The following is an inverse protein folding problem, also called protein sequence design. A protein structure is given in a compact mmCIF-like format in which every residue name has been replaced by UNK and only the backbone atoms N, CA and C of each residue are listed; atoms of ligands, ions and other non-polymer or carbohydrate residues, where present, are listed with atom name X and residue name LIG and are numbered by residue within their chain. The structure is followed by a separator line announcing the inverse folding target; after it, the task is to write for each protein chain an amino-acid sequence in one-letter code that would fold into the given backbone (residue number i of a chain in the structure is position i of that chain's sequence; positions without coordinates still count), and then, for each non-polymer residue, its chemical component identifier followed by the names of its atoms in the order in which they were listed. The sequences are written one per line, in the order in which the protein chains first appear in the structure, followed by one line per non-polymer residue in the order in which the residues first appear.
data_IF_679575720308
#
_entry.id   IF_679575720308
#
_cell.length_a   1.000
_cell.length_b   1.000
_cell.length_c   1.000
_cell.angle_alpha   90.00
_cell.angle_beta   90.00
_cell.angle_gamma   90.00
#
_symmetry.space_group_name_H-M   'P 1'
#
loop_
_entity.id
_entity.type
_entity.pdbx_description
1 polymer ?
#
# COMPACT_ATOMS: atom_id res chain seq x y z
N UNK A 1 -11.64 5.87 9.06
CA UNK A 1 -12.38 5.49 7.87
C UNK A 1 -11.65 4.21 6.78
N UNK A 2 -11.85 3.70 6.14
CA UNK A 2 -11.18 3.16 5.82
C UNK A 2 -12.08 2.56 4.23
N UNK A 3 -10.96 3.52 3.39
CA UNK A 3 -10.99 4.19 2.17
C UNK A 3 -10.73 2.54 1.11
N UNK A 4 -11.17 2.30 -0.20
CA UNK A 4 -10.79 1.38 -0.88
C UNK A 4 -11.49 1.22 -2.42
N UNK A 5 -11.12 0.68 -3.35
CA UNK A 5 -11.87 0.18 -4.54
C UNK A 5 -13.28 -0.60 -4.27
N UNK A 6 -14.34 -0.54 -4.94
CA UNK A 6 -15.36 -1.55 -4.69
C UNK A 6 -14.83 -2.97 -5.17
N UNK A 7 -14.92 -4.18 -4.21
CA UNK A 7 -14.80 -5.36 -4.48
C UNK A 7 -13.77 -5.76 -3.33
N UNK A 8 -12.34 -5.08 -3.15
CA UNK A 8 -11.54 -4.93 -2.70
C UNK A 8 -11.45 -5.85 -1.21
N UNK A 9 -12.38 -5.78 -0.88
CA UNK A 9 -12.37 -7.00 0.38
C UNK A 9 -12.82 -5.86 1.82
N UNK A 10 -13.31 -4.64 1.72
CA UNK A 10 -13.43 -3.81 2.95
C UNK A 10 -14.47 -3.99 4.09
N UNK A 11 -15.48 -4.55 3.26
CA UNK A 11 -16.84 -5.55 4.31
C UNK A 11 -16.17 -6.41 5.07
N UNK A 12 -15.35 -7.39 4.20
CA UNK A 12 -14.58 -8.86 4.38
C UNK A 12 -13.93 -8.23 5.49
N UNK A 13 -12.98 -7.66 5.42
CA UNK A 13 -11.86 -7.05 6.69
C UNK A 13 -12.73 -6.40 7.75
N UNK A 14 -13.47 -5.40 7.60
CA UNK A 14 -14.76 -5.23 9.20
C UNK A 14 -15.29 -6.95 9.35
N UNK A 15 -16.12 -7.50 9.27
CA UNK A 15 -16.27 -8.49 9.51
C UNK A 15 -15.62 -9.23 10.20
N UNK A 16 -14.02 -9.90 9.55
CA UNK A 16 -12.62 -10.27 10.52
C UNK A 16 -12.61 -9.28 11.37
N UNK A 17 -12.13 -8.08 11.69
CA UNK A 17 -12.23 -7.46 12.82
C UNK A 17 -13.35 -7.53 14.24
N UNK A 18 -14.33 -7.75 13.46
CA UNK A 18 -15.63 -8.29 14.14
C UNK A 18 -15.37 -9.61 15.11
N UNK A 19 -15.13 -9.95 14.10
CA UNK A 19 -14.43 -11.83 14.75
C UNK A 19 -13.62 -11.75 15.96
N UNK A 20 -12.61 -10.56 15.81
CA UNK A 20 -11.44 -10.65 17.27
C UNK A 20 -11.97 -9.49 18.31
N UNK A 21 -13.08 -8.93 17.97
CA UNK A 21 -13.33 -8.14 19.04
C UNK A 21 -14.28 -9.00 20.27
N UNK A 22 -13.69 -8.88 21.49
CA UNK A 22 -14.71 -9.07 22.65
C UNK A 22 -15.91 -7.97 22.71
N UNK A 23 -16.14 -7.37 22.05
CA UNK A 23 -17.42 -6.35 22.37
C UNK A 23 -18.41 -6.67 21.17
N UNK A 24 -19.62 -6.42 21.74
CA UNK A 24 -20.59 -6.07 20.32
C UNK A 24 -21.00 -5.13 19.40
N UNK A 25 -20.57 -5.67 18.82
CA UNK A 25 -20.36 -4.18 17.57
C UNK A 25 -21.69 -4.50 16.75
N UNK A 26 -22.09 -3.09 16.42
CA UNK A 26 -23.29 -2.80 15.77
C UNK A 26 -22.65 -2.44 14.36
N UNK A 27 -23.26 -2.59 13.77
CA UNK A 27 -23.19 -2.42 12.22
C UNK A 27 -23.91 -2.45 11.34
N UNK A 28 -23.65 -1.52 10.74
CA UNK A 28 -24.97 -0.34 10.20
C UNK A 28 -24.80 -0.62 8.45
N UNK A 29 -25.55 -1.62 8.15
CA UNK A 29 -25.59 -2.54 6.57
C UNK A 29 -26.35 -1.29 5.53
N UNK A 30 -25.49 -0.44 4.73
CA UNK A 30 -25.63 0.42 3.90
C UNK A 30 -25.95 -0.38 2.16
N UNK A 31 -24.68 -0.84 1.91
CA UNK A 31 -24.98 -1.46 0.00
C UNK A 31 -25.83 -2.68 0.50
N UNK A 32 -25.15 -3.59 1.38
CA UNK A 32 -25.91 -5.19 1.51
C UNK A 32 -26.62 -5.25 2.06
N UNK A 33 -27.87 -6.54 2.32
CA UNK A 33 -28.56 -6.41 3.08
C UNK A 33 -28.26 -7.02 4.40
N UNK A 34 -29.06 -7.02 5.71
CA UNK A 34 -28.62 -7.95 6.86
C UNK A 34 -28.46 -9.25 7.06
N UNK A 35 -29.41 -9.59 6.12
CA UNK A 35 -29.44 -11.37 5.63
C UNK A 35 -28.21 -11.71 5.07
N UNK A 36 -27.77 -11.37 4.38
CA UNK A 36 -26.43 -10.94 3.44
C UNK A 36 -25.01 -11.37 4.37
N UNK A 37 -25.14 -10.35 4.92
CA UNK A 37 -24.23 -9.93 5.98
C UNK A 37 -23.97 -11.07 6.74
N UNK A 38 -25.30 -11.77 7.50
CA UNK A 38 -25.22 -12.50 8.03
C UNK A 38 -24.78 -14.06 8.03
N UNK A 39 -25.04 -14.16 6.74
CA UNK A 39 -24.16 -15.44 6.18
C UNK A 39 -22.85 -15.40 6.02
N UNK A 40 -21.91 -14.20 5.60
CA UNK A 40 -20.83 -13.87 5.11
C UNK A 40 -20.41 -13.91 6.53
N UNK A 41 -20.36 -13.11 7.82
CA UNK A 41 -20.44 -13.15 9.23
C UNK A 41 -19.83 -14.82 9.83
N UNK A 42 -21.40 -15.74 9.84
CA UNK A 42 -21.38 -16.81 10.12
C UNK A 42 -20.04 -17.71 9.44
N UNK A 43 -19.75 -17.65 7.80
CA UNK A 43 -18.88 -17.77 7.51
C UNK A 43 -17.51 -17.87 7.84
N UNK A 44 -17.79 -16.43 8.04
CA UNK A 44 -15.80 -16.02 9.15
C UNK A 44 -15.51 -16.71 10.25
N UNK A 45 -16.98 -16.61 11.39
CA UNK A 45 -17.10 -17.30 12.50
C UNK A 45 -17.42 -15.99 13.39
N UNK A 46 -17.94 -15.02 13.58
CA UNK A 46 -18.17 -13.94 13.82
C UNK A 46 -19.35 -14.24 14.98
N UNK A 47 -19.11 -13.58 15.93
CA UNK A 47 -20.18 -14.01 16.99
C UNK A 47 -20.89 -13.05 17.41
N UNK A 48 -20.58 -12.01 17.48
CA UNK A 48 -21.54 -10.73 18.40
C UNK A 48 -21.34 -9.74 17.19
N UNK A 49 -22.45 -9.87 16.32
CA UNK A 49 -22.76 -8.58 15.62
C UNK A 49 -24.15 -8.23 15.64
N UNK A 50 -24.62 -7.29 16.15
CA UNK A 50 -25.74 -6.25 15.70
C UNK A 50 -26.13 -5.61 14.41
N UNK A 51 -26.73 -6.40 13.81
CA UNK A 51 -27.05 -5.75 12.25
C UNK A 51 -28.26 -4.73 12.78
N UNK A 52 -27.88 -3.57 11.42
CA UNK A 52 -28.73 -2.09 11.60
C UNK A 52 -28.80 -1.76 10.51
N UNK A 53 -30.14 -1.96 9.80
CA UNK A 53 -30.65 -1.26 8.74
C UNK A 53 -31.48 -0.30 8.15
N UNK A 54 -30.75 1.42 8.26
CA UNK A 54 -31.64 2.75 8.30
C UNK A 54 -30.77 3.53 7.57
N UNK A 55 -30.81 4.02 6.68
CA UNK A 55 -30.06 4.96 5.76
C UNK A 55 -30.60 6.52 5.90
N UNK A 56 -31.81 6.64 6.77
CA UNK A 56 -31.83 8.22 6.91
C UNK A 56 -31.02 8.74 8.44
N UNK A 57 -30.22 9.91 8.18
CA UNK A 57 -29.14 10.26 9.70
C UNK A 57 -29.65 10.46 11.07
N UNK A 58 -31.30 11.14 11.00
CA UNK A 58 -31.21 11.54 11.93
C UNK A 58 -32.10 10.39 12.97
N UNK A 59 -32.88 9.77 12.47
CA UNK A 59 -33.37 8.80 12.78
C UNK A 59 -32.29 7.17 13.40
N UNK A 60 -31.12 7.47 12.81
CA UNK A 60 -30.47 6.47 13.23
C UNK A 60 -29.49 7.32 14.30
N UNK A 61 -28.93 8.69 14.28
CA UNK A 61 -27.98 9.10 15.33
C UNK A 61 -29.01 9.15 16.60
N UNK A 62 -30.65 9.16 16.92
CA UNK A 62 -31.55 8.90 17.47
C UNK A 62 -31.23 7.99 18.09
N UNK A 63 -31.38 6.64 17.67
CA UNK A 63 -31.19 5.50 18.25
C UNK A 63 -29.53 5.44 18.79
N UNK A 64 -28.48 6.18 18.20
CA UNK A 64 -27.31 5.58 18.78
C UNK A 64 -27.56 5.95 20.08
N UNK A 65 -27.85 7.65 20.36
CA UNK A 65 -27.41 8.37 21.54
C UNK A 65 -28.20 7.86 22.56
N UNK A 66 -29.40 7.08 22.19
CA UNK A 66 -30.48 6.44 23.35
C UNK A 66 -29.57 5.39 23.43
N UNK A 67 -28.84 4.46 23.03
CA UNK A 67 -28.06 3.22 23.33
C UNK A 67 -26.43 3.20 22.54
N UNK A 68 -25.53 4.04 23.16
CA UNK A 68 -24.43 3.87 22.36
C UNK A 68 -23.78 2.84 22.67
N UNK A 69 -23.15 2.05 21.52
CA UNK A 69 -22.33 1.62 21.44
C UNK A 69 -20.83 1.13 21.87
N UNK A 70 -20.36 0.63 22.28
CA UNK A 70 -18.89 0.99 22.00
C UNK A 70 -17.80 0.17 20.83
N UNK A 71 -18.61 -0.31 19.70
CA UNK A 71 -18.34 -0.01 18.46
C UNK A 71 -19.02 -0.09 17.75
N UNK A 72 -19.16 1.07 16.46
CA UNK A 72 -19.76 0.81 15.25
C UNK A 72 -18.78 0.96 13.88
N UNK A 73 -19.79 0.02 12.94
CA UNK A 73 -19.42 0.04 11.57
C UNK A 73 -20.21 0.64 11.07
N UNK A 74 -19.92 1.23 9.81
CA UNK A 74 -20.80 1.94 8.73
C UNK A 74 -20.35 1.62 7.54
N UNK A 75 -20.88 0.63 7.00
CA UNK A 75 -21.02 0.42 5.64
C UNK A 75 -21.93 0.27 4.71
N UNK A 76 -21.76 1.50 3.43
CA UNK A 76 -20.95 2.12 4.11
C UNK A 76 -21.46 3.82 3.93
N UNK A 77 -20.45 4.62 4.34
CA UNK A 77 -21.13 6.57 4.47
C UNK A 77 -21.73 6.60 3.33
N UNK A 78 -21.63 6.25 1.78
CA UNK A 78 -22.28 7.20 1.18
C UNK A 78 -23.77 6.43 0.71
N UNK A 79 -24.32 5.71 1.59
CA UNK A 79 -25.70 4.69 1.59
C UNK A 79 -26.65 5.97 2.72
N UNK A 80 -25.71 6.69 3.51
CA UNK A 80 -26.15 7.27 4.22
C UNK A 80 -27.34 8.78 3.59
N UNK A 81 -28.53 8.81 4.06
CA UNK A 81 -28.92 10.05 3.50
C UNK A 81 -29.25 11.10 4.20
N UNK A 82 -28.38 12.01 4.18
CA UNK A 82 -28.51 12.98 5.12
C UNK A 82 -28.75 14.30 3.51
N UNK A 83 -28.20 15.56 4.47
CA UNK A 83 -28.42 17.07 3.41
C UNK A 83 -28.14 16.56 2.30
N UNK A 84 -29.04 17.02 1.41
CA UNK A 84 -28.54 16.23 -0.31
C UNK A 84 -29.52 15.19 -1.15
N UNK A 85 -28.67 14.31 -2.01
CA UNK A 85 -29.18 12.80 -2.28
C UNK A 85 -27.55 12.39 -2.10
N UNK A 86 -28.26 11.10 -1.51
CA UNK A 86 -27.29 10.18 -1.45
C UNK A 86 -25.87 9.54 -2.01
N UNK A 87 -25.19 9.50 -1.43
CA UNK A 87 -23.55 9.41 -1.78
C UNK A 87 -23.21 10.76 -2.55
N UNK A 88 -24.07 11.76 -2.57
CA UNK A 88 -23.28 13.24 -2.77
C UNK A 88 -22.45 14.02 -1.93
N UNK A 89 -21.20 14.69 -2.45
CA UNK A 89 -20.27 15.09 -1.49
C UNK A 89 -20.74 15.87 -0.23
N UNK A 90 -22.19 16.49 -0.25
CA UNK A 90 -22.44 17.13 0.66
C UNK A 90 -23.45 16.20 1.97
N UNK A 91 -23.95 15.31 1.68
CA UNK A 91 -24.51 14.21 2.26
C UNK A 91 -23.76 13.35 3.34
N UNK A 92 -22.81 12.93 2.24
CA UNK A 92 -20.99 11.99 2.77
C UNK A 92 -20.48 12.82 3.71
N UNK A 93 -20.39 14.34 3.82
CA UNK A 93 -19.38 15.30 4.59
C UNK A 93 -20.13 15.29 5.74
N UNK A 94 -21.86 15.86 5.82
CA UNK A 94 -22.53 16.07 6.81
C UNK A 94 -22.72 14.69 7.87
N UNK A 95 -22.70 13.19 7.05
CA UNK A 95 -23.05 12.05 7.51
C UNK A 95 -21.43 11.85 8.10
N UNK A 96 -20.61 12.25 8.04
CA UNK A 96 -19.01 12.37 8.30
C UNK A 96 -19.29 12.70 9.93
N UNK A 97 -19.53 14.54 9.71
CA UNK A 97 -19.29 15.24 10.90
C UNK A 97 -20.28 14.88 11.70
N UNK A 98 -21.74 14.19 11.47
CA UNK A 98 -22.16 13.51 12.60
C UNK A 98 -21.85 12.14 12.99
N UNK A 99 -21.44 11.39 12.63
CA UNK A 99 -20.80 10.38 13.28
C UNK A 99 -19.60 10.73 14.11
N UNK A 100 -18.94 11.61 13.29
CA UNK A 100 -17.59 12.00 14.34
C UNK A 100 -17.89 13.00 15.56
N UNK A 101 -18.55 13.74 15.12
CA UNK A 101 -19.80 14.14 16.52
C UNK A 101 -19.79 12.96 17.67
N UNK A 102 -20.93 12.58 17.61
CA UNK A 102 -21.22 11.17 17.95
C UNK A 102 -20.24 10.23 18.38
N UNK A 103 -19.44 10.44 17.99
CA UNK A 103 -18.15 8.83 18.41
C UNK A 103 -17.53 9.65 19.28
N UNK A 104 -17.17 11.23 19.25
CA UNK A 104 -16.63 11.56 20.41
C UNK A 104 -17.26 11.66 21.67
N UNK A 105 -18.56 12.40 21.54
CA UNK A 105 -19.44 12.68 22.68
C UNK A 105 -19.91 11.36 23.46
N UNK A 106 -19.87 11.13 22.99
CA UNK A 106 -20.43 9.53 23.05
C UNK A 106 -18.90 8.42 23.58
N UNK A 107 -17.66 8.42 23.26
CA UNK A 107 -16.75 7.71 23.47
C UNK A 107 -16.93 6.53 22.45
N UNK A 108 -17.37 6.62 21.25
CA UNK A 108 -17.58 5.30 20.76
C UNK A 108 -16.37 5.08 19.57
N UNK A 109 -16.25 3.98 19.19
CA UNK A 109 -15.12 3.45 18.38
C UNK A 109 -15.84 3.13 16.90
N UNK A 110 -15.85 4.35 15.99
CA UNK A 110 -16.78 4.60 14.87
C UNK A 110 -15.51 4.07 13.42
N UNK A 111 -15.93 2.89 12.60
CA UNK A 111 -15.37 2.85 11.40
C UNK A 111 -16.22 3.00 10.47
N UNK A 112 -15.72 3.94 9.54
CA UNK A 112 -16.67 4.36 8.61
C UNK A 112 -16.07 3.86 7.07
N UNK A 113 -16.74 2.59 6.35
CA UNK A 113 -16.08 2.79 4.91
C UNK A 113 -16.66 3.49 4.08
N UNK A 114 -15.65 4.33 3.40
CA UNK A 114 -15.84 4.73 2.16
C UNK A 114 -15.50 4.06 0.77
N UNK A 115 -16.22 4.12 -0.46
CA UNK A 115 -15.70 3.37 -1.27
C UNK A 115 -14.99 4.53 -2.76
N UNK A 116 -14.03 4.26 -3.51
CA UNK A 116 -13.26 5.28 -3.73
C UNK A 116 -13.94 5.24 -5.63
N UNK A 117 -14.62 6.40 -5.71
CA UNK A 117 -15.15 6.13 -7.32
C UNK A 117 -13.77 6.62 -8.06
N UNK A 118 -13.90 5.69 -9.03
CA UNK A 118 -13.00 6.46 -10.03
C UNK A 118 -13.67 7.55 -11.21
N UNK A 119 -14.79 7.76 -11.05
CA UNK A 119 -15.63 8.91 -11.87
C UNK A 119 -15.95 10.21 -11.35
N UNK A 120 -15.86 10.17 -10.10
CA UNK A 120 -16.25 11.61 -9.54
C UNK A 120 -17.72 11.75 -9.49
N UNK A 121 -18.32 11.04 -9.73
CA UNK A 121 -20.12 11.17 -9.69
C UNK A 121 -20.53 11.35 -8.17
N UNK A 122 -19.34 10.48 -7.30
CA UNK A 122 -19.71 10.05 -5.55
C UNK A 122 -18.73 10.48 -4.84
N UNK A 123 -18.39 11.29 -3.49
CA UNK A 123 -17.94 11.54 -2.89
C UNK A 123 -16.74 9.95 -2.47
N UNK A 124 -15.38 10.23 -2.97
CA UNK A 124 -14.83 9.19 -2.25
C UNK A 124 -13.86 9.66 -1.32
N UNK A 125 -13.11 8.90 0.09
CA UNK A 125 -12.96 8.96 0.83
C UNK A 125 -11.78 10.53 1.18
N UNK A 126 -10.95 10.60 -0.02
CA UNK A 126 -10.28 11.38 0.17
C UNK A 126 -11.21 12.85 1.04
N UNK A 127 -12.16 13.19 0.38
CA UNK A 127 -12.76 14.18 0.21
C UNK A 127 -13.23 14.84 1.95
N UNK A 128 -13.12 13.46 2.83
CA UNK A 128 -13.96 13.56 4.28
C UNK A 128 -12.51 12.81 5.13
N UNK A 129 -11.08 12.60 4.74
CA UNK A 129 -9.61 12.18 5.31
C UNK A 129 -9.41 13.93 6.20
N UNK A 130 -9.64 14.77 6.43
CA UNK A 130 -9.34 15.89 7.02
C UNK A 130 -10.29 15.88 8.27
N UNK A 131 -11.62 15.42 7.99
CA UNK A 131 -12.58 15.27 9.06
C UNK A 131 -12.72 13.76 10.28
N UNK A 132 -11.56 13.11 9.61
CA UNK A 132 -11.81 12.01 10.51
C UNK A 132 -9.85 11.68 11.69
N UNK A 133 -10.12 10.87 12.75
CA UNK A 133 -9.11 10.94 13.42
C UNK A 133 -8.25 9.74 12.45
N UNK A 134 -8.16 8.73 11.69
CA UNK A 134 -7.55 7.85 11.19
C UNK A 134 -7.84 7.39 9.84
N UNK A 135 -7.41 7.33 8.90
CA UNK A 135 -7.45 6.96 7.28
C UNK A 135 -6.46 5.29 6.84
N UNK A 136 -7.27 4.89 6.77
CA UNK A 136 -6.60 3.17 5.98
C UNK A 136 -7.75 3.11 4.82
N UNK A 137 -6.58 2.56 3.64
CA UNK A 137 -6.76 2.12 2.56
C UNK A 137 -6.32 0.99 2.33
N UNK A 138 -7.68 -0.24 1.94
CA UNK A 138 -7.45 -1.04 1.54
C UNK A 138 -6.82 -1.25 -0.15
N UNK A 139 -6.17 -1.37 -0.71
CA UNK A 139 -5.86 -1.55 -2.18
C UNK A 139 -5.24 -3.48 -2.58
N UNK A 140 -5.59 -3.56 -3.56
CA UNK A 140 -5.02 -4.72 -4.79
C UNK A 140 -3.48 -4.60 -4.81
N UNK A 141 -2.73 -5.45 -4.14
CA UNK A 141 -1.40 -5.68 -5.23
C UNK A 141 -0.98 -7.20 -5.12
N UNK A 142 -1.41 -7.46 -6.60
CA UNK A 142 -1.24 -8.34 -7.17
C UNK A 142 -2.77 -9.62 -6.60
N UNK A 143 -2.10 -10.90 -6.11
CA UNK A 143 -2.90 -11.55 -5.02
C UNK A 143 -3.31 -11.11 -3.87
N UNK A 144 -2.75 -10.17 -3.55
CA UNK A 144 -2.88 -9.67 -1.87
C UNK A 144 -3.43 -8.15 -1.90
N UNK A 145 -3.85 -8.15 -0.60
CA UNK A 145 -4.48 -7.09 -0.24
C UNK A 145 -3.70 -6.35 0.77
N UNK A 146 -3.60 -5.08 0.55
CA UNK A 146 -2.66 -4.32 1.18
C UNK A 146 -3.42 -3.01 2.06
N UNK A 147 -3.48 -3.02 3.31
CA UNK A 147 -4.11 -2.01 3.85
C UNK A 147 -2.80 -1.35 4.51
N UNK A 148 -3.04 -0.03 3.90
CA UNK A 148 -2.08 1.11 4.34
C UNK A 148 -2.45 2.42 5.52
N UNK A 149 -1.93 2.85 6.11
CA UNK A 149 -2.70 3.81 7.14
C UNK A 149 -2.00 5.32 6.17
N UNK A 150 -2.69 5.90 5.78
CA UNK A 150 -2.51 7.18 5.01
C UNK A 150 -2.60 8.58 6.18
N UNK A 151 -3.33 8.84 7.15
CA UNK A 151 -3.40 9.24 8.33
C UNK A 151 -3.92 8.67 9.59
N UNK A 152 -3.16 8.76 10.41
CA UNK A 152 -3.33 8.11 11.95
C UNK A 152 -2.78 8.94 12.81
N UNK A 153 -3.91 9.56 13.86
CA UNK A 153 -3.52 10.37 15.09
C UNK A 153 -3.02 9.72 16.09
N UNK A 154 -3.35 8.35 16.16
CA UNK A 154 -2.95 7.60 17.45
C UNK A 154 -1.69 6.50 16.64
N UNK A 155 -1.12 6.78 16.07
CA UNK A 155 0.37 5.85 15.83
C UNK A 155 0.56 6.10 14.06
N UNK A 156 1.47 5.83 13.89
CA UNK A 156 2.73 5.52 12.66
C UNK A 156 1.68 6.21 11.26
N UNK A 157 1.81 7.09 10.50
CA UNK A 157 1.48 6.97 9.14
C UNK A 157 2.46 6.01 8.09
N UNK A 158 1.76 5.45 6.93
CA UNK A 158 2.56 4.78 5.87
C UNK A 158 2.66 2.84 6.65
N UNK A 159 2.35 2.99 8.03
CA UNK A 159 2.20 1.38 8.43
C UNK A 159 1.68 0.68 7.38
N UNK A 160 2.06 -0.96 7.34
CA UNK A 160 1.27 -1.79 6.11
C UNK A 160 0.99 -2.84 6.46
N UNK A 161 -0.28 -3.22 6.35
CA UNK A 161 -0.42 -5.09 6.62
C UNK A 161 -1.02 -5.97 5.26
N UNK A 162 -0.30 -7.03 5.11
CA UNK A 162 -0.36 -7.46 3.97
C UNK A 162 -1.50 -8.95 4.23
N UNK A 163 -2.42 -8.70 3.00
CA UNK A 163 -3.55 -9.90 3.42
C UNK A 163 -3.54 -10.64 2.06
N UNK A 164 -4.13 -11.92 2.30
CA UNK A 164 -4.69 -12.61 1.17
C UNK A 164 -6.07 -12.60 1.18
N UNK A 165 -6.76 -13.25 -0.17
CA UNK A 165 -7.97 -13.19 -0.33
C UNK A 165 -8.14 -14.74 -0.05
N UNK A 166 -8.78 -15.88 0.86
CA UNK A 166 -8.80 -17.01 0.80
C UNK A 166 -10.58 -17.12 1.02
N UNK A 167 -10.78 -18.38 1.14
CA UNK A 167 -12.28 -19.05 1.16
C UNK A 167 -12.73 -19.03 2.46
N UNK A 168 -11.98 -18.65 3.28
CA UNK A 168 -12.13 -18.63 4.89
C UNK A 168 -11.94 -16.82 5.48
N UNK A 169 -11.58 -16.19 4.30
CA UNK A 169 -12.03 -14.60 4.62
C UNK A 169 -10.15 -13.96 4.66
N UNK A 170 -9.74 -12.96 4.70
CA UNK A 170 -8.79 -12.08 4.93
C UNK A 170 -7.80 -12.56 6.10
N UNK A 171 -6.90 -13.57 5.13
CA UNK A 171 -5.67 -14.15 6.15
C UNK A 171 -4.48 -12.98 6.10
N UNK A 172 -3.88 -12.92 7.01
CA UNK A 172 -2.62 -11.87 7.12
C UNK A 172 -1.49 -12.59 6.70
N UNK A 173 -0.84 -11.83 5.98
CA UNK A 173 0.59 -12.68 5.46
C UNK A 173 1.89 -12.34 6.19
N UNK A 174 2.01 -13.03 7.33
CA UNK A 174 3.15 -12.93 8.13
C UNK A 174 4.71 -12.71 7.76
N UNK A 175 5.06 -13.10 6.55
CA UNK A 175 5.98 -12.56 6.27
C UNK A 175 5.87 -11.81 4.97
N UNK A 176 5.79 -11.07 4.57
CA UNK A 176 5.42 -10.00 3.52
C UNK A 176 6.74 -10.35 2.21
N UNK A 177 7.95 -9.91 2.89
CA UNK A 177 8.95 -10.09 1.94
C UNK A 177 9.22 -11.35 1.13
N UNK A 178 8.79 -12.44 2.39
CA UNK A 178 9.31 -13.39 1.39
C UNK A 178 7.42 -13.95 0.42
N UNK A 179 6.43 -13.38 0.60
CA UNK A 179 5.48 -13.47 0.07
C UNK A 179 5.68 -13.08 -1.51
N UNK A 180 6.47 -11.64 -1.39
CA UNK A 180 6.44 -10.91 -2.72
C UNK A 180 7.61 -11.27 -3.57
N UNK A 181 8.83 -12.46 -2.95
CA UNK A 181 9.44 -12.48 -3.75
C UNK A 181 9.39 -14.10 -4.21
N UNK A 182 8.50 -14.66 -3.86
CA UNK A 182 8.09 -15.73 -4.34
C UNK A 182 8.47 -16.40 -5.64
N UNK A 183 7.60 -15.86 -6.12
CA UNK A 183 7.99 -15.76 -7.81
C UNK A 183 9.02 -15.36 -8.30
N UNK A 184 9.65 -14.64 -8.12
CA UNK A 184 11.13 -13.95 -8.47
C UNK A 184 11.82 -14.81 -9.51
N UNK A 185 12.15 -14.39 -10.62
CA UNK A 185 13.16 -15.52 -11.81
C UNK A 185 14.48 -15.19 -11.00
N UNK A 186 14.88 -16.62 -11.69
CA UNK A 186 16.73 -16.62 -10.75
C UNK A 186 17.49 -16.77 -12.31
N UNK A 187 18.67 -16.02 -11.76
CA UNK A 187 19.81 -15.57 -12.98
C UNK A 187 19.25 -14.91 -13.87
N UNK A 188 18.00 -13.95 -13.96
CA UNK A 188 17.52 -13.10 -15.10
C UNK A 188 18.47 -11.68 -15.00
N UNK A 189 18.53 -11.33 -16.04
CA UNK A 189 19.07 -9.67 -15.70
C UNK A 189 17.73 -9.25 -15.56
N UNK A 190 18.58 -7.77 -15.20
CA UNK A 190 17.25 -6.90 -14.93
C UNK A 190 16.16 -7.03 -13.83
N UNK A 191 16.82 -7.77 -12.75
CA UNK A 191 16.01 -8.45 -11.17
C UNK A 191 17.15 -7.49 -10.54
N UNK A 192 17.04 -6.87 -9.75
CA UNK A 192 17.74 -6.17 -8.07
C UNK A 192 16.80 -6.23 -6.98
N UNK A 193 16.87 -7.17 -5.95
CA UNK A 193 16.07 -6.89 -4.61
C UNK A 193 16.51 -5.37 -3.44
N UNK A 194 15.90 -4.74 -3.63
CA UNK A 194 15.53 -4.06 -2.58
C UNK A 194 14.87 -3.98 -1.26
N UNK A 195 16.10 -3.22 -0.06
CA UNK A 195 15.27 -3.16 1.14
C UNK A 195 14.66 -2.16 1.36
N UNK A 196 13.17 -2.18 1.15
CA UNK A 196 12.71 -0.50 0.87
C UNK A 196 11.87 -0.47 2.31
N UNK A 197 11.82 0.89 2.49
CA UNK A 197 10.43 1.25 4.12
C UNK A 197 9.29 1.44 2.85
N UNK A 198 8.01 0.74 3.69
CA UNK A 198 6.98 1.38 3.19
C UNK A 198 6.04 1.99 4.71
N UNK A 199 6.48 3.19 4.68
CA UNK A 199 6.05 3.86 6.10
C UNK A 199 7.25 3.53 7.32
N UNK A 200 7.25 2.47 8.38
CA UNK A 200 8.07 2.11 9.32
C UNK A 200 8.76 0.53 8.98
N UNK A 201 7.68 0.27 8.27
CA UNK A 201 7.60 -1.39 7.76
C UNK A 201 9.21 -1.52 6.75
N UNK A 202 10.38 -2.37 7.15
CA UNK A 202 10.82 -2.86 6.53
C UNK A 202 10.24 -3.89 4.95
N UNK A 203 10.74 -3.40 4.25
CA UNK A 203 10.19 -4.91 3.27
C UNK A 203 11.68 -5.02 2.17
N UNK A 204 11.35 -6.55 2.28
CA UNK A 204 11.93 -7.00 0.70
C UNK A 204 11.45 -7.16 -0.85
N UNK A 205 12.35 -6.16 -1.21
CA UNK A 205 11.05 -6.34 -2.93
C UNK A 205 12.01 -6.28 -4.09
N UNK A 206 11.69 -6.89 -4.92
CA UNK A 206 11.74 -7.12 -6.23
C UNK A 206 11.84 -5.73 -7.22
N UNK A 207 13.01 -5.34 -7.49
CA UNK A 207 12.70 -3.84 -8.49
C UNK A 207 13.17 -4.88 -9.97
N UNK A 208 12.29 -4.43 -11.06
CA UNK A 208 12.62 -5.42 -12.34
C UNK A 208 13.09 -4.02 -13.20
N UNK A 209 13.93 -4.41 -14.11
CA UNK A 209 13.81 -3.53 -15.10
C UNK A 209 14.69 -4.05 -16.45
N UNK A 210 14.12 -3.94 -17.77
CA UNK A 210 14.25 -4.54 -19.01
C UNK A 210 14.56 -3.13 -20.19
N UNK A 211 15.10 -3.36 -20.92
CA UNK A 211 16.49 -2.31 -21.78
C UNK A 211 16.05 -2.90 -22.95
N UNK A 212 15.53 -2.35 -23.87
CA UNK A 212 15.06 -2.77 -25.33
C UNK A 212 15.68 -1.49 -26.28
N UNK A 213 16.25 -2.01 -27.43
CA UNK A 213 16.18 -1.48 -28.60
C UNK A 213 14.94 -0.03 -29.16
N UNK A 214 14.85 1.20 -29.18
CA UNK A 214 13.79 1.77 -29.41
C UNK A 214 13.72 1.70 -31.04
N UNK A 215 12.66 1.14 -31.49
CA UNK A 215 11.92 1.36 -33.18
C UNK A 215 11.72 3.29 -32.98
N UNK A 216 11.42 4.16 -32.05
CA UNK A 216 10.84 4.92 -32.06
C UNK A 216 11.78 6.21 -32.07
N UNK A 217 11.89 7.78 -32.65
CA UNK A 217 12.67 8.63 -32.58
C UNK A 217 12.82 8.96 -30.54
N UNK A 218 12.05 8.71 -30.13
CA UNK A 218 12.06 9.19 -28.58
C UNK A 218 11.96 7.61 -27.72
N UNK A 219 13.29 7.52 -27.04
CA UNK A 219 12.85 6.20 -26.22
C UNK A 219 11.87 6.65 -25.28
N UNK A 220 10.95 5.48 -24.69
CA UNK A 220 9.50 5.38 -24.07
C UNK A 220 10.54 5.06 -22.50
N UNK A 221 10.18 5.62 -21.58
CA UNK A 221 10.36 5.63 -19.99
C UNK A 221 8.91 5.31 -19.16
N UNK A 222 8.76 3.96 -18.88
CA UNK A 222 7.71 3.80 -18.53
C UNK A 222 8.08 2.88 -16.73
N UNK A 223 7.54 2.91 -16.05
CA UNK A 223 7.30 3.31 -14.69
C UNK A 223 6.16 2.79 -13.81
N UNK A 224 6.40 1.80 -12.80
CA UNK A 224 5.51 1.46 -12.08
C UNK A 224 6.13 0.57 -10.67
N UNK A 225 4.97 1.51 -10.02
CA UNK A 225 5.49 1.26 -8.17
C UNK A 225 6.26 2.19 -7.80
N UNK A 226 6.92 2.66 -8.50
CA UNK A 226 8.39 3.61 -8.14
C UNK A 226 7.98 5.15 -8.61
N UNK A 227 8.45 5.75 -8.22
CA UNK A 227 8.04 7.63 -8.43
C UNK A 227 9.48 7.45 -9.59
N UNK A 228 8.51 8.40 -10.52
CA UNK A 228 9.03 8.24 -12.00
C UNK A 228 10.11 9.05 -12.27
N UNK A 229 9.92 10.10 -11.69
CA UNK A 229 11.00 11.50 -11.84
C UNK A 229 12.31 11.38 -10.69
N UNK A 230 12.14 10.21 -9.40
CA UNK A 230 13.38 9.78 -9.06
C UNK A 230 13.82 8.57 -10.13
N UNK A 231 13.24 7.78 -10.36
CA UNK A 231 13.90 6.71 -12.07
C UNK A 231 14.58 7.23 -13.19
N UNK A 232 13.97 9.04 -13.16
CA UNK A 232 14.92 9.88 -14.46
C UNK A 232 15.94 10.28 -14.12
N UNK A 233 16.29 10.45 -12.05
CA UNK A 233 17.49 11.07 -11.96
C UNK A 233 18.31 9.60 -12.32
N UNK A 234 18.15 9.01 -11.58
CA UNK A 234 18.89 7.51 -11.47
C UNK A 234 19.32 6.96 -13.11
N UNK A 235 18.68 7.53 -13.88
CA UNK A 235 18.79 7.06 -16.09
C UNK A 235 19.70 8.21 -16.12
N UNK A 236 19.69 9.34 -15.47
CA UNK A 236 20.45 10.48 -16.31
C UNK A 236 22.06 10.16 -15.20
N UNK A 237 22.16 9.81 -14.17
CA UNK A 237 23.39 9.47 -13.16
C UNK A 237 23.89 8.17 -14.14
N UNK A 238 22.89 7.16 -14.28
CA UNK A 238 23.76 5.36 -15.14
C UNK A 238 24.37 6.66 -16.38
N UNK A 239 23.82 7.43 -17.48
CA UNK A 239 24.06 7.67 -18.57
C UNK A 239 25.55 8.62 -18.81
N UNK A 240 25.09 9.77 -17.77
CA UNK A 240 26.61 10.40 -17.21
C UNK A 240 27.93 10.22 -16.71
N UNK A 241 27.80 9.54 -15.48
CA UNK A 241 28.54 8.91 -14.82
C UNK A 241 29.22 7.63 -14.97
N UNK A 242 28.12 6.60 -15.35
CA UNK A 242 29.08 5.33 -15.34
C UNK A 242 28.82 5.37 -17.34
N UNK A 243 28.43 6.13 -18.18
CA UNK A 243 28.95 5.93 -19.58
C UNK A 243 27.24 4.82 -20.20
N UNK A 244 26.45 4.58 -19.75
CA UNK A 244 25.83 3.50 -20.01
C UNK A 244 24.91 4.25 -21.37
N UNK A 245 24.95 3.21 -22.56
CA UNK A 245 24.08 4.16 -23.51
C UNK A 245 23.02 4.22 -23.42
N UNK A 246 22.10 5.05 -23.15
CA UNK A 246 20.50 4.79 -22.12
C UNK A 246 19.81 5.82 -23.49
N UNK A 247 20.59 6.62 -24.20
CA UNK A 247 19.61 7.47 -25.23
C UNK A 247 18.62 6.91 -26.32
N UNK A 248 19.54 5.75 -26.78
CA UNK A 248 18.30 5.05 -27.90
C UNK A 248 17.33 3.49 -27.19
N UNK A 249 18.00 3.90 -25.94
CA UNK A 249 16.96 2.54 -25.08
C UNK A 249 15.30 2.24 -24.89
N UNK A 250 14.53 2.25 -25.22
CA UNK A 250 13.25 2.28 -24.13
C UNK A 250 13.23 1.63 -22.83
N UNK A 251 13.85 1.95 -21.98
CA UNK A 251 13.25 1.64 -20.45
C UNK A 251 12.20 1.24 -19.75
N UNK A 252 11.99 -0.11 -18.89
CA UNK A 252 10.88 -0.06 -18.44
C UNK A 252 11.15 -0.82 -17.32
N UNK A 253 10.50 0.49 -15.69
CA UNK A 253 10.98 -0.16 -14.88
C UNK A 253 9.83 -0.85 -13.76
N UNK A 254 9.88 -1.55 -12.89
CA UNK A 254 8.47 -2.04 -11.94
C UNK A 254 8.93 -2.37 -10.84
N UNK A 255 8.09 -1.93 -9.95
CA UNK A 255 8.34 -3.06 -8.81
C UNK A 255 6.91 -4.29 -8.28
N UNK A 256 8.07 -4.85 -8.17
CA UNK A 256 7.01 -6.46 -8.32
C UNK A 256 6.53 -6.22 -7.21
N UNK A 257 5.35 -7.49 -7.31
CA UNK A 257 4.38 -7.47 -6.04
C UNK A 257 3.37 -6.56 -6.29
N UNK A 258 3.23 -5.50 -6.83
CA UNK A 258 2.32 -4.52 -7.28
C UNK A 258 1.75 -3.73 -6.45
N UNK A 259 2.88 -3.16 -5.15
CA UNK A 259 2.92 -1.90 -4.28
C UNK A 259 3.36 -0.96 -4.62
N UNK A 260 2.79 0.58 -4.48
CA UNK A 260 3.55 1.68 -4.21
C UNK A 260 4.18 1.76 -3.74
N UNK A 261 5.89 2.48 -3.57
CA UNK A 261 6.93 2.69 -2.19
C UNK A 261 7.42 3.89 -2.38
N UNK A 262 7.39 4.96 -2.16
CA UNK A 262 8.17 6.34 -2.07
C UNK A 262 8.97 6.36 -0.94
N UNK A 263 10.14 5.77 -1.67
CA UNK A 263 11.36 5.62 -0.67
C UNK A 263 12.76 6.17 -1.38
N UNK A 264 13.55 6.54 -1.00
CA UNK A 264 14.89 6.97 -1.66
C UNK A 264 15.87 5.81 -1.66
N UNK A 265 15.54 5.09 -0.54
CA UNK A 265 16.58 3.50 -0.40
C UNK A 265 16.21 2.92 -1.57
N UNK A 266 15.44 3.06 -2.41
CA UNK A 266 15.07 2.63 -3.59
C UNK A 266 16.43 2.50 -4.82
N UNK A 267 16.74 3.70 -5.02
CA UNK A 267 18.11 3.91 -6.34
C UNK A 267 18.80 3.46 -6.64
N UNK A 268 19.44 2.52 -5.38
CA UNK A 268 20.70 2.04 -5.42
C UNK A 268 19.99 0.66 -6.31
N UNK A 269 18.98 0.43 -6.30
CA UNK A 269 18.39 -1.37 -6.59
C UNK A 269 17.80 -0.65 -8.29
N UNK A 270 16.96 0.45 -8.29
CA UNK A 270 16.80 0.82 -9.54
C UNK A 270 18.16 0.75 -10.61
N UNK A 271 19.09 1.33 -10.08
CA UNK A 271 20.31 1.81 -10.81
C UNK A 271 21.16 0.18 -11.43
N UNK A 272 21.33 -0.80 -10.40
CA UNK A 272 21.92 -1.88 -10.59
C UNK A 272 20.95 -2.68 -11.71
N UNK A 273 19.39 -2.95 -11.30
CA UNK A 273 18.35 -3.66 -11.81
C UNK A 273 18.46 -2.89 -13.54
N UNK A 274 18.90 -1.37 -14.10
CA UNK A 274 18.56 -0.49 -14.87
C UNK A 274 20.12 -1.37 -15.91
N UNK A 275 20.92 -1.17 -15.21
CA UNK A 275 22.32 -1.13 -15.34
C UNK A 275 22.62 -2.70 -15.90
N UNK A 276 22.04 -3.82 -15.46
CA UNK A 276 22.14 -5.39 -15.12
C UNK A 276 21.58 -5.63 -16.61
N UNK A 277 20.25 -4.99 -16.72
CA UNK A 277 19.06 -5.29 -17.73
C UNK A 277 19.47 -4.87 -19.17
N UNK A 278 20.51 -3.86 -19.22
CA UNK A 278 21.40 -3.12 -20.35
C UNK A 278 22.45 -3.98 -20.68
N UNK A 279 23.28 -4.51 -19.65
CA UNK A 279 24.44 -5.78 -20.03
C UNK A 279 24.16 -6.63 -20.35
N UNK A 280 22.64 -7.42 -19.52
CA UNK A 280 22.96 -8.85 -19.94
C UNK A 280 23.19 -10.02 -18.93
N UNK A 281 23.58 -9.07 -17.74
CA UNK A 281 24.51 -9.43 -16.90
C UNK A 281 23.37 -9.45 -15.58
N UNK A 282 22.95 -10.71 -14.94
CA UNK A 282 22.20 -11.06 -13.80
C UNK A 282 23.05 -10.79 -12.41
N UNK A 283 22.35 -10.07 -11.47
CA UNK A 283 22.93 -9.80 -9.95
C UNK A 283 22.94 -11.16 -8.70
N UNK A 284 23.75 -11.31 -7.93
CA UNK A 284 23.59 -12.34 -7.94
C UNK A 284 22.48 -12.69 -6.37
N UNK A 285 21.34 -13.90 -6.49
CA UNK A 285 20.31 -13.88 -6.16
C UNK A 285 20.20 -14.12 -4.51
N UNK A 286 21.07 -13.46 -3.61
CA UNK A 286 21.28 -13.36 -2.51
C UNK A 286 21.87 -12.25 -1.96
N UNK A 287 22.21 -11.13 -3.24
CA UNK A 287 22.50 -9.69 -3.12
C UNK A 287 21.04 -9.15 -2.52
N UNK A 288 20.59 -8.42 -1.50
CA UNK A 288 20.19 -6.75 -0.97
C UNK A 288 20.71 -5.90 -1.62
N UNK A 289 20.09 -4.56 -1.48
CA UNK A 289 20.57 -3.58 -1.49
C UNK A 289 19.99 -2.37 -1.24
N UNK A 290 20.62 -1.05 -0.60
CA UNK A 290 19.72 0.20 -0.09
C UNK A 290 20.76 1.19 -0.12
N UNK A 291 20.03 2.78 -1.05
CA UNK A 291 20.77 3.58 -1.10
C UNK A 291 20.09 4.37 -1.71
N UNK A 292 20.25 5.64 -1.60
CA UNK A 292 19.99 6.86 -2.41
C UNK A 292 21.22 6.89 -3.42
N UNK A 293 20.97 7.28 -4.44
CA UNK A 293 21.89 7.76 -5.27
C UNK A 293 21.70 9.17 -5.93
N UNK A 294 23.08 10.04 -5.56
CA UNK A 294 23.50 11.10 -5.47
C UNK A 294 23.39 11.70 -6.82
N UNK A 295 23.22 12.63 -7.55
CA UNK A 295 23.55 13.46 -8.88
C UNK A 295 24.88 13.22 -9.16
N UNK A 296 25.92 13.06 -8.65
CA UNK A 296 27.19 13.29 -8.39
C UNK A 296 27.86 11.40 -8.86
N UNK A 297 26.79 10.66 -8.60
CA UNK A 297 27.08 9.00 -8.21
C UNK A 297 27.14 8.61 -6.74
N UNK A 298 27.34 9.20 -6.01
CA UNK A 298 27.37 9.30 -4.62
C UNK A 298 26.20 8.05 -4.36
N UNK A 299 26.69 7.29 -3.47
CA UNK A 299 25.35 6.28 -2.41
C UNK A 299 25.48 6.63 -1.25
N UNK A 300 24.21 7.62 -1.01
CA UNK A 300 24.21 8.18 0.62
C UNK A 300 22.92 7.40 1.67
N UNK A 301 23.26 8.39 2.86
CA UNK A 301 22.43 7.32 4.08
C UNK A 301 20.70 7.61 3.22
N UNK A 302 20.52 6.36 4.11
CA UNK A 302 18.69 6.33 4.07
C UNK A 302 18.55 5.96 5.43
N UNK A 303 17.20 6.80 5.85
CA UNK A 303 16.01 7.06 6.69
C UNK A 303 16.19 5.01 7.13
N UNK A 304 16.80 4.62 8.46
CA UNK A 304 15.81 3.26 9.36
C UNK A 304 17.07 1.80 8.52
N UNK A 305 18.43 2.34 8.24
CA UNK A 305 18.93 1.40 7.87
C UNK A 305 19.42 0.23 8.55
N UNK A 306 19.22 -0.08 9.72
CA UNK A 306 19.92 -0.86 10.64
C UNK A 306 18.15 -1.86 10.61
N UNK A 307 17.23 -2.03 10.63
CA UNK A 307 15.93 -1.89 10.24
C UNK A 307 15.80 -2.93 8.89
N UNK A 308 16.44 -1.88 8.09
CA UNK A 308 16.25 -2.88 6.69
C UNK A 308 17.44 -4.02 7.05
N UNK A 309 18.16 -4.18 7.25
CA UNK A 309 19.51 -4.54 7.10
C UNK A 309 18.85 -6.04 7.79
N UNK A 310 18.54 -5.88 9.32
CA UNK A 310 17.29 -6.75 9.99
C UNK A 310 16.20 -7.71 8.67
N UNK A 311 15.69 -6.73 8.34
CA UNK A 311 14.53 -7.55 7.28
C UNK A 311 15.45 -8.60 6.18
N UNK A 312 16.56 -7.73 5.26
CA UNK A 312 16.95 -8.08 4.66
C UNK A 312 17.76 -9.69 4.74
N UNK A 313 18.34 -9.79 6.47
CA UNK A 313 18.66 -11.06 7.01
C UNK A 313 17.69 -12.10 6.96
N UNK A 314 16.36 -11.23 7.48
CA UNK A 314 15.16 -12.19 8.16
C UNK A 314 14.73 -13.20 6.30
N UNK A 315 14.59 -12.10 5.18
CA UNK A 315 14.41 -12.61 4.17
C UNK A 315 15.25 -13.41 3.41
N UNK A 316 16.41 -13.55 4.33
CA UNK A 316 17.37 -14.48 3.80
C UNK A 316 18.62 -14.04 2.70
N UNK A 317 18.62 -12.97 2.54
CA UNK A 317 20.14 -11.97 2.08
C UNK A 317 21.02 -12.19 2.88
N UNK A 318 22.16 -12.86 2.57
CA UNK A 318 23.62 -12.73 3.38
C UNK A 318 24.45 -11.68 2.20
N UNK A 319 24.31 -11.31 1.68
CA UNK A 319 25.17 -10.00 0.62
C UNK A 319 23.74 -9.06 1.15
N UNK A 320 24.28 -7.99 1.43
CA UNK A 320 23.67 -6.47 1.77
C UNK A 320 24.62 -5.17 1.24
N UNK A 321 24.50 -4.64 -0.12
CA UNK A 321 25.17 -3.68 -0.61
C UNK A 321 24.44 -2.12 0.47
N UNK A 322 25.05 -1.14 0.98
CA UNK A 322 24.62 0.20 1.68
C UNK A 322 25.44 1.30 1.65
N UNK A 323 24.49 2.08 2.41
CA UNK A 323 25.50 3.58 2.08
C UNK A 323 27.00 3.35 2.95
N UNK A 324 27.07 1.98 3.87
CA UNK A 324 28.23 1.71 5.24
C UNK A 324 29.50 1.17 4.83
N UNK A 325 29.22 0.11 3.32
CA UNK A 325 30.21 -0.42 2.67
C UNK A 325 30.17 -0.23 1.55
N UNK A 326 29.40 1.08 0.18
CA UNK A 326 29.65 1.42 -0.57
C UNK A 326 29.35 2.83 -0.68
N UNK A 327 30.34 3.81 -1.47
CA UNK A 327 29.87 4.78 -1.07
C UNK A 327 29.66 5.80 -2.74
N UNK A 328 30.12 4.56 -3.75
CA UNK A 328 29.74 4.99 -5.32
C UNK A 328 28.97 4.10 -5.38
N UNK A 329 28.02 4.78 -7.00
CA UNK A 329 27.69 4.34 -7.43
C UNK A 329 27.96 2.64 -8.73
N UNK A 330 29.52 3.59 -9.22
CA UNK A 330 30.48 2.87 -9.68
C UNK A 330 30.79 1.51 -9.09
N UNK A 331 31.65 1.68 -7.84
CA UNK A 331 31.78 0.39 -6.86
C UNK A 331 31.04 -0.72 -7.07
N UNK A 332 29.69 -0.42 -6.55
CA UNK A 332 28.85 -1.57 -6.79
C UNK A 332 28.47 -1.97 -8.29
N UNK A 333 28.56 -1.35 -9.51
CA UNK A 333 28.46 -1.97 -10.64
C UNK A 333 29.79 -2.37 -10.77
N UNK A 334 31.00 -2.13 -10.75
CA UNK A 334 32.11 -2.69 -11.06
C UNK A 334 32.32 -4.26 -9.62
N UNK A 335 32.05 -3.86 -9.09
CA UNK A 335 31.82 -5.30 -7.89
C UNK A 335 30.90 -6.82 -8.98
N UNK A 336 29.76 -5.92 -9.27
CA UNK A 336 28.49 -7.18 -9.34
C UNK A 336 28.18 -7.40 -11.05
N UNK A 337 28.80 -6.28 -11.61
CA UNK A 337 27.97 -6.01 -12.93
C UNK A 337 29.44 -6.03 -14.07
N UNK A 338 30.65 -5.23 -13.69
CA UNK A 338 32.03 -5.61 -14.23
C UNK A 338 32.92 -6.63 -14.76
#
# INVERSE_FOLDING_TARGET
LLGGEGGVGKSTLLLELAKHLTRKVYYLAGEESPAQIKLRARRLGVKELLLLKETRLEPLLTLLEREPPEVLFVDSIQTIEAGGSPGSLVAVREATHAFVRLAKEEGITTLLVGHVTKEGVVAGPKSIEHAVDATLYLESAGVYRVLRSAKNRFGPVGELGVFRMEEEGLVEVQNPSEAFLLERPLGVPGSAIALALAGERALALEVQALAAKTPFPAPRRVVQGLDARRVDMVLAVLERRLGLPLGNLDIYVNLAGGLKVQDPGLDLAVALAVYSAVVGKALPPDLAVVGEVGLLGEVRSVIGLERRLREGERAGFFRILHPGNTKALKEAVEQYLG
#
